data_IF_786412788066
#
_entry.id   IF_786412788066
#
_cell.length_a   1.000
_cell.length_b   1.000
_cell.length_c   1.000
_cell.angle_alpha   90.00
_cell.angle_beta   90.00
_cell.angle_gamma   90.00
#
_symmetry.space_group_name_H-M   'P 1'
#
loop_
_entity.id
_entity.type
_entity.pdbx_description
1 polymer ?
#
# COMPACT_ATOMS: atom_id res chain seq x y z
N UNK A 1 33.25 -8.54 -24.15
CA UNK A 1 34.68 -9.30 -23.50
C UNK A 1 35.41 -8.23 -22.65
N UNK A 2 35.88 -8.53 -21.65
CA UNK A 2 36.53 -7.84 -20.23
C UNK A 2 38.08 -7.07 -21.14
N UNK A 3 37.84 -6.12 -20.36
CA UNK A 3 39.22 -4.98 -20.82
C UNK A 3 39.81 -4.55 -19.63
N UNK A 4 40.52 -4.39 -19.54
CA UNK A 4 41.56 -3.65 -17.87
C UNK A 4 41.39 -1.97 -18.01
N UNK A 5 41.08 -1.57 -19.49
CA UNK A 5 41.25 0.18 -19.22
C UNK A 5 39.37 0.49 -19.11
N UNK A 6 38.49 -0.17 -19.36
CA UNK A 6 37.30 0.68 -19.33
C UNK A 6 36.54 0.72 -17.75
N UNK A 7 36.03 1.39 -17.19
CA UNK A 7 35.03 1.58 -15.90
C UNK A 7 33.93 0.53 -16.23
N UNK A 8 33.71 -0.25 -15.27
CA UNK A 8 32.49 -0.66 -15.16
C UNK A 8 31.51 -0.27 -14.55
N UNK A 9 30.58 -0.43 -14.87
CA UNK A 9 29.35 -0.04 -14.15
C UNK A 9 28.52 -1.44 -14.04
N UNK A 10 28.09 -1.43 -12.32
CA UNK A 10 27.25 -2.76 -11.95
C UNK A 10 26.37 -2.78 -12.57
N UNK A 11 25.71 -4.16 -12.82
CA UNK A 11 25.07 -4.60 -14.11
C UNK A 11 25.92 -4.62 -15.58
N UNK A 12 26.96 -4.31 -15.96
CA UNK A 12 27.72 -4.48 -17.03
C UNK A 12 28.04 -6.35 -17.45
N UNK A 13 27.88 -6.70 -18.21
CA UNK A 13 27.98 -7.56 -18.86
C UNK A 13 29.40 -7.98 -19.81
N UNK A 14 31.02 -9.09 -19.31
CA UNK A 14 31.91 -9.08 -19.99
C UNK A 14 31.91 -10.77 -20.38
N UNK A 15 32.77 -10.75 -21.41
CA UNK A 15 33.06 -12.28 -21.45
C UNK A 15 34.34 -12.33 -21.26
N UNK A 16 34.70 -13.06 -20.17
CA UNK A 16 36.59 -12.94 -19.75
C UNK A 16 36.70 -14.78 -19.37
N UNK A 17 37.36 -15.83 -20.39
CA UNK A 17 37.81 -16.40 -19.58
C UNK A 17 36.60 -17.65 -20.02
N UNK A 18 36.02 -17.83 -21.24
CA UNK A 18 35.28 -18.22 -21.92
C UNK A 18 33.67 -18.87 -21.16
N UNK A 19 33.51 -17.42 -19.84
CA UNK A 19 32.43 -17.53 -19.18
C UNK A 19 32.30 -16.17 -19.34
N UNK A 20 30.69 -15.64 -18.90
CA UNK A 20 29.97 -14.54 -19.17
C UNK A 20 29.82 -14.02 -17.43
N UNK A 21 30.63 -12.96 -17.00
CA UNK A 21 30.69 -11.99 -16.00
C UNK A 21 29.85 -10.88 -15.93
N UNK A 22 29.03 -10.36 -14.54
CA UNK A 22 28.26 -9.40 -14.38
C UNK A 22 28.90 -8.87 -13.49
N UNK A 23 28.70 -7.60 -13.66
CA UNK A 23 29.40 -6.55 -12.31
C UNK A 23 28.50 -6.15 -11.28
N UNK A 24 28.89 -6.83 -10.08
CA UNK A 24 28.36 -6.64 -9.24
C UNK A 24 28.02 -5.58 -8.37
N UNK A 25 29.20 -4.27 -9.14
CA UNK A 25 29.49 -3.01 -8.94
C UNK A 25 29.91 -2.46 -9.18
N UNK A 26 30.26 -0.93 -9.27
CA UNK A 26 31.01 -0.19 -10.42
C UNK A 26 32.78 -1.01 -10.23
N UNK A 27 33.18 -0.96 -10.75
CA UNK A 27 34.54 -1.39 -10.73
C UNK A 27 35.52 -0.56 -11.97
N UNK A 28 36.64 -0.78 -11.92
CA UNK A 28 37.77 -0.78 -12.65
C UNK A 28 39.22 -1.35 -13.08
N UNK A 29 39.70 -1.95 -13.70
CA UNK A 29 41.07 -2.59 -13.59
C UNK A 29 40.89 -3.68 -12.55
N UNK A 30 39.45 -4.37 -12.08
CA UNK A 30 39.38 -5.66 -11.37
C UNK A 30 38.85 -7.05 -12.59
N UNK A 31 40.07 -7.53 -12.76
CA UNK A 31 39.77 -8.85 -13.31
C UNK A 31 38.68 -10.14 -13.03
N UNK A 32 37.92 -10.57 -13.84
CA UNK A 32 36.83 -11.23 -13.60
C UNK A 32 37.13 -13.12 -12.75
N UNK A 33 37.62 -12.98 -11.91
CA UNK A 33 37.91 -14.70 -11.64
C UNK A 33 36.99 -15.37 -10.31
N UNK A 34 37.48 -16.51 -10.02
CA UNK A 34 36.29 -17.11 -9.37
C UNK A 34 36.86 -17.43 -7.89
N UNK A 35 37.78 -16.30 -7.76
CA UNK A 35 38.69 -16.36 -6.32
C UNK A 35 37.61 -14.97 -5.55
N UNK A 36 36.92 -14.60 -6.09
CA UNK A 36 36.02 -12.71 -5.98
C UNK A 36 34.83 -13.71 -5.03
N UNK A 37 34.53 -15.36 -5.29
CA UNK A 37 33.43 -16.04 -4.43
C UNK A 37 33.71 -16.27 -3.29
N UNK A 38 34.85 -16.58 -2.83
CA UNK A 38 34.97 -16.93 -1.37
C UNK A 38 35.96 -16.06 -0.84
N UNK A 39 35.57 -14.94 -1.16
CA UNK A 39 35.87 -14.38 0.01
C UNK A 39 35.22 -13.29 1.35
N UNK A 40 35.61 -13.63 2.35
CA UNK A 40 34.28 -13.67 3.90
C UNK A 40 33.81 -12.68 3.85
N UNK A 41 34.24 -11.74 3.31
CA UNK A 41 33.51 -10.70 3.21
C UNK A 41 32.39 -10.05 2.13
N UNK A 42 31.72 -11.10 1.38
CA UNK A 42 31.05 -11.55 0.69
C UNK A 42 30.02 -10.11 -0.30
N UNK A 43 31.23 -9.12 -0.79
CA UNK A 43 31.03 -8.21 -2.00
C UNK A 43 31.66 -8.62 -3.22
N UNK A 44 31.84 -9.70 -3.91
CA UNK A 44 32.64 -9.54 -4.92
C UNK A 44 32.48 -8.58 -5.96
N UNK A 45 33.27 -7.95 -6.98
CA UNK A 45 33.15 -7.23 -7.67
C UNK A 45 32.54 -7.79 -8.97
N UNK A 46 32.88 -9.09 -9.07
CA UNK A 46 31.97 -10.02 -10.54
C UNK A 46 31.36 -11.12 -10.52
N UNK A 47 30.68 -11.08 -10.62
CA UNK A 47 29.27 -12.77 -10.66
C UNK A 47 29.26 -13.86 -11.59
N UNK A 48 29.33 -15.19 -11.72
CA UNK A 48 29.08 -15.12 -12.88
C UNK A 48 27.47 -15.14 -13.56
N UNK A 49 27.83 -15.00 -14.57
CA UNK A 49 26.45 -14.76 -15.12
C UNK A 49 25.59 -16.15 -15.54
N UNK A 50 24.87 -16.40 -14.99
CA UNK A 50 24.14 -17.93 -15.47
C UNK A 50 22.81 -17.53 -16.01
N UNK A 51 23.14 -17.48 -17.35
CA UNK A 51 21.82 -17.36 -18.38
C UNK A 51 20.53 -18.41 -18.25
N UNK A 52 20.53 -18.94 -17.79
CA UNK A 52 19.44 -19.85 -17.35
C UNK A 52 18.37 -19.57 -16.15
N UNK A 53 19.54 -19.19 -14.91
CA UNK A 53 18.57 -18.45 -13.93
C UNK A 53 18.21 -17.16 -14.34
N UNK A 54 18.58 -16.38 -15.17
CA UNK A 54 17.97 -15.28 -15.69
C UNK A 54 16.79 -15.05 -16.77
N UNK A 55 17.23 -16.12 -17.22
CA UNK A 55 16.03 -16.62 -18.16
C UNK A 55 14.44 -17.16 -17.39
N UNK A 56 14.89 -18.17 -16.44
CA UNK A 56 13.94 -18.53 -15.41
C UNK A 56 12.77 -17.39 -14.47
N UNK A 57 14.19 -16.43 -14.16
CA UNK A 57 13.68 -15.49 -12.96
C UNK A 57 12.51 -14.43 -13.94
N UNK A 58 13.21 -13.88 -15.58
CA UNK A 58 12.42 -13.14 -16.88
C UNK A 58 11.06 -14.23 -16.72
N UNK A 59 11.17 -15.12 -16.99
CA UNK A 59 9.81 -16.24 -17.28
C UNK A 59 8.51 -16.34 -16.22
N UNK A 60 9.45 -16.63 -15.15
CA UNK A 60 8.70 -16.11 -13.73
C UNK A 60 7.94 -15.15 -13.54
N UNK A 61 8.81 -13.78 -13.58
CA UNK A 61 8.24 -12.64 -13.22
C UNK A 61 7.26 -12.15 -14.74
N UNK A 62 7.04 -12.91 -15.88
CA UNK A 62 6.29 -12.63 -16.68
C UNK A 62 5.21 -13.93 -16.49
N UNK A 63 5.16 -14.83 -15.83
CA UNK A 63 3.88 -15.69 -15.43
C UNK A 63 3.78 -15.09 -14.22
N UNK A 64 4.04 -14.53 -13.42
CA UNK A 64 3.37 -13.75 -12.00
C UNK A 64 2.53 -12.92 -12.68
N UNK A 65 3.18 -11.74 -13.63
CA UNK A 65 2.38 -10.60 -14.22
C UNK A 65 1.09 -11.29 -15.11
N UNK A 66 1.29 -12.34 -16.20
CA UNK A 66 0.05 -13.26 -16.60
C UNK A 66 -1.16 -13.75 -15.61
N UNK A 67 -0.78 -14.29 -14.13
CA UNK A 67 -1.71 -14.63 -13.12
C UNK A 67 -2.41 -13.67 -12.57
N UNK A 68 -1.61 -12.38 -11.98
CA UNK A 68 -2.29 -11.21 -11.83
C UNK A 68 -3.32 -10.37 -12.75
N UNK A 69 -3.04 -10.36 -14.13
CA UNK A 69 -3.89 -9.98 -14.69
C UNK A 69 -4.62 -10.60 -14.81
N UNK A 70 -4.55 -12.30 -14.90
CA UNK A 70 -5.94 -13.32 -15.32
C UNK A 70 -7.10 -13.30 -14.01
N UNK A 71 -6.16 -13.29 -13.07
CA UNK A 71 -7.07 -12.90 -11.53
C UNK A 71 -7.76 -11.84 -11.35
N UNK A 72 -7.09 -10.85 -11.94
CA UNK A 72 -8.26 -9.44 -11.70
C UNK A 72 -9.35 -9.55 -12.70
N UNK A 73 -8.83 -10.22 -13.70
CA UNK A 73 -9.80 -10.22 -15.00
C UNK A 73 -11.01 -10.62 -14.54
N UNK A 74 -11.02 -12.18 -14.33
CA UNK A 74 -11.99 -13.22 -13.80
C UNK A 74 -12.75 -12.23 -12.39
N UNK A 75 -11.67 -11.89 -11.99
CA UNK A 75 -12.38 -11.23 -10.57
C UNK A 75 -13.58 -10.04 -11.50
N UNK A 76 -13.05 -8.96 -12.51
CA UNK A 76 -13.65 -8.10 -12.87
C UNK A 76 -13.03 -6.94 -12.41
N UNK A 77 -12.08 -7.31 -11.77
CA UNK A 77 -11.39 -5.82 -11.16
C UNK A 77 -10.44 -4.67 -11.65
N UNK A 78 -10.57 -5.19 -12.96
CA UNK A 78 -9.76 -4.57 -14.05
C UNK A 78 -10.44 -3.03 -14.26
N UNK A 79 -11.69 -2.65 -14.27
CA UNK A 79 -12.72 -1.48 -15.06
C UNK A 79 -13.04 -0.33 -14.09
N UNK A 80 -13.32 -1.02 -12.76
CA UNK A 80 -14.21 0.21 -12.60
C UNK A 80 -13.72 0.54 -10.66
N UNK A 81 -13.85 -1.09 -10.00
CA UNK A 81 -13.28 -1.43 -8.89
C UNK A 81 -11.43 -0.82 -7.79
N UNK A 82 -11.32 0.14 -9.04
CA UNK A 82 -10.42 0.45 -7.82
C UNK A 82 -9.96 1.26 -7.09
N UNK A 83 -11.15 2.15 -7.12
CA UNK A 83 -11.55 3.43 -5.95
C UNK A 83 -13.15 3.02 -5.81
N UNK A 84 -13.31 2.21 -4.49
CA UNK A 84 -14.51 1.84 -4.21
C UNK A 84 -14.97 3.23 -3.90
N UNK A 85 -14.39 4.11 -3.29
CA UNK A 85 -14.79 5.21 -2.74
C UNK A 85 -13.72 6.25 -2.93
N UNK A 86 -14.16 7.50 -3.69
CA UNK A 86 -12.89 8.07 -4.68
C UNK A 86 -13.80 10.04 -3.67
N UNK A 87 -12.21 9.94 -2.92
CA UNK A 87 -12.06 11.14 -2.38
C UNK A 87 -13.39 11.64 -1.81
N UNK A 88 -13.88 11.01 -0.51
CA UNK A 88 -14.44 11.69 0.41
C UNK A 88 -14.19 12.26 1.94
N UNK A 89 -14.34 13.62 2.14
CA UNK A 89 -14.70 14.00 3.13
C UNK A 89 -15.53 13.56 4.75
N UNK A 90 -15.29 13.41 5.54
CA UNK A 90 -15.84 12.97 6.39
C UNK A 90 -17.62 13.82 6.61
N UNK A 91 -17.10 15.53 6.26
CA UNK A 91 -18.16 16.30 6.51
C UNK A 91 -17.93 17.34 5.58
N UNK A 92 -18.93 18.20 4.93
CA UNK A 92 -18.56 19.45 3.87
C UNK A 92 -18.48 20.59 4.65
N UNK A 93 -18.77 20.84 6.06
CA UNK A 93 -17.61 21.68 6.69
C UNK A 93 -18.64 23.35 6.35
N UNK A 94 -19.81 22.84 5.82
CA UNK A 94 -20.56 23.77 5.39
C UNK A 94 -21.93 23.92 6.21
N UNK A 95 -22.79 24.95 7.03
CA UNK A 95 -23.90 25.38 6.94
C UNK A 95 -24.08 25.18 8.83
N UNK A 96 -23.18 24.50 9.56
CA UNK A 96 -23.31 23.98 10.75
C UNK A 96 -23.02 25.05 11.88
N UNK A 97 -23.54 24.87 12.96
CA UNK A 97 -23.28 25.49 13.97
C UNK A 97 -21.81 25.22 14.68
N UNK A 98 -21.07 26.31 14.63
CA UNK A 98 -19.51 26.15 15.15
C UNK A 98 -19.24 26.51 16.89
N UNK A 99 -18.85 25.57 17.21
CA UNK A 99 -18.46 26.53 18.39
C UNK A 99 -17.42 26.12 18.77
N UNK A 100 -16.49 27.73 19.34
CA UNK A 100 -14.79 27.53 19.66
C UNK A 100 -14.42 26.72 20.53
N UNK A 101 -13.68 25.08 20.78
CA UNK A 101 -13.40 24.31 21.94
C UNK A 101 -12.09 25.21 22.71
N UNK A 102 -12.33 25.06 24.11
CA UNK A 102 -11.09 25.24 24.78
C UNK A 102 -9.69 24.22 25.03
N UNK A 103 -9.23 24.77 24.80
CA UNK A 103 -7.61 23.80 24.93
C UNK A 103 -7.63 22.89 25.95
N UNK A 104 -7.78 22.11 26.68
CA UNK A 104 -8.01 21.03 27.84
C UNK A 104 -6.71 21.04 28.03
N UNK A 105 -5.54 20.66 27.27
CA UNK A 105 -4.63 20.02 27.59
C UNK A 105 -4.87 18.61 27.29
N UNK A 106 -5.43 18.08 26.40
CA UNK A 106 -5.40 16.95 25.65
C UNK A 106 -5.13 16.42 24.33
N UNK A 107 -4.68 15.27 24.40
CA UNK A 107 -4.74 14.39 23.12
C UNK A 107 -6.31 14.31 22.43
N UNK A 108 -6.41 14.98 21.43
CA UNK A 108 -7.85 14.79 20.74
C UNK A 108 -7.45 14.55 18.90
N UNK A 109 -8.72 13.42 18.23
CA UNK A 109 -8.45 13.15 17.10
C UNK A 109 -9.72 12.26 16.93
N UNK A 110 -9.41 11.83 15.88
CA UNK A 110 -10.74 10.51 15.27
C UNK A 110 -9.92 9.07 15.37
N UNK A 111 -10.45 8.27 16.29
CA UNK A 111 -10.40 7.19 16.27
C UNK A 111 -10.85 6.67 14.66
N UNK A 112 -10.64 5.69 13.92
CA UNK A 112 -10.20 4.96 12.43
C UNK A 112 -10.73 3.74 12.44
N UNK A 113 -11.52 3.35 12.61
CA UNK A 113 -11.69 1.82 12.85
C UNK A 113 -11.87 1.14 11.31
N UNK A 114 -11.17 0.16 10.44
CA UNK A 114 -11.07 -0.07 9.64
C UNK A 114 -12.29 -1.46 9.42
N UNK A 115 -13.29 -1.75 8.56
CA UNK A 115 -14.38 -2.90 8.59
C UNK A 115 -13.42 -3.78 8.19
N UNK A 116 -13.15 -4.87 8.67
CA UNK A 116 -12.66 -6.27 8.28
C UNK A 116 -12.96 -6.72 6.68
N UNK A 117 -12.14 -6.29 5.96
CA UNK A 117 -12.15 -6.64 4.55
C UNK A 117 -10.76 -7.56 3.99
N UNK A 118 -10.63 -8.39 3.72
CA UNK A 118 -9.33 -8.59 2.89
C UNK A 118 -9.46 -7.76 1.12
N UNK A 119 -8.34 -7.38 0.75
CA UNK A 119 -8.31 -6.84 0.06
C UNK A 119 -8.81 -4.80 -0.32
N UNK A 120 -9.16 -4.69 0.60
CA UNK A 120 -9.71 -3.44 0.96
C UNK A 120 -8.57 -2.29 1.57
N UNK A 121 -8.00 -1.48 0.48
CA UNK A 121 -7.36 -0.09 1.45
C UNK A 121 -8.00 1.25 1.46
N UNK A 122 -7.59 1.61 2.51
CA UNK A 122 -7.88 2.94 2.79
C UNK A 122 -6.50 3.73 2.85
N UNK A 123 -6.79 4.95 2.49
CA UNK A 123 -5.74 6.47 2.35
C UNK A 123 -6.54 7.51 2.47
N UNK A 124 -5.85 8.34 3.63
CA UNK A 124 -6.11 9.69 3.78
C UNK A 124 -5.40 10.38 2.70
N UNK A 125 -6.18 11.24 1.76
CA UNK A 125 -5.60 11.64 0.92
C UNK A 125 -5.30 13.49 1.10
N UNK A 126 -6.24 13.91 2.30
CA UNK A 126 -5.56 14.85 3.02
C UNK A 126 -6.33 15.22 4.20
N UNK A 127 -5.39 15.93 5.07
CA UNK A 127 -6.15 15.55 6.18
C UNK A 127 -6.68 18.01 6.49
N UNK A 128 -7.76 17.68 6.81
CA UNK A 128 -8.20 18.84 7.09
C UNK A 128 -8.37 19.31 8.55
N UNK A 129 -8.09 20.76 8.67
CA UNK A 129 -7.81 21.55 9.97
C UNK A 129 -8.83 22.66 9.74
N UNK A 130 -9.64 23.35 10.62
CA UNK A 130 -10.06 24.30 11.27
C UNK A 130 -10.06 24.85 12.62
N UNK A 131 -9.37 25.55 12.48
CA UNK A 131 -8.69 26.53 13.90
C UNK A 131 -9.16 28.20 13.81
N UNK A 132 -9.11 28.64 14.86
CA UNK A 132 -9.21 30.15 14.86
C UNK A 132 -8.06 30.54 15.80
N UNK A 133 -7.92 32.09 15.69
CA UNK A 133 -7.22 32.70 17.32
C UNK A 133 -5.95 32.71 16.63
N UNK A 134 -5.24 32.35 16.05
CA UNK A 134 -3.73 32.32 15.97
C UNK A 134 -3.04 30.80 14.27
N UNK A 135 -2.07 31.71 14.01
CA UNK A 135 -1.51 30.76 12.67
C UNK A 135 -0.32 29.97 12.92
N UNK A 136 0.03 28.84 12.83
CA UNK A 136 1.11 28.53 12.74
C UNK A 136 1.27 26.36 12.45
N UNK A 137 1.98 25.82 13.13
CA UNK A 137 1.94 24.28 12.55
C UNK A 137 1.42 23.61 13.80
N UNK A 138 0.50 23.15 13.28
CA UNK A 138 -0.41 21.96 14.02
C UNK A 138 0.15 20.80 13.67
N UNK A 139 0.85 20.21 14.86
CA UNK A 139 1.57 18.85 14.56
C UNK A 139 0.16 18.02 14.80
N UNK A 140 0.56 17.18 13.77
CA UNK A 140 -0.37 15.63 13.79
C UNK A 140 0.76 13.96 13.76
N UNK A 141 -0.11 13.33 14.53
CA UNK A 141 -0.01 12.19 14.98
C UNK A 141 -0.86 10.65 14.32
N UNK A 142 0.13 10.05 13.41
CA UNK A 142 -1.25 9.17 13.36
C UNK A 142 -0.76 7.45 13.98
N UNK A 143 -1.36 7.23 14.70
CA UNK A 143 -1.08 6.18 15.47
C UNK A 143 -1.63 4.84 15.05
N UNK A 144 -1.46 3.48 15.64
CA UNK A 144 -2.34 2.19 15.40
C UNK A 144 -2.33 1.78 17.22
N UNK A 145 -3.16 1.21 17.82
CA UNK A 145 -3.58 0.24 18.81
C UNK A 145 -2.64 -0.70 18.94
N UNK A 146 -1.62 -1.03 18.20
CA UNK A 146 -0.71 -1.77 18.12
C UNK A 146 0.72 -1.54 18.63
N UNK A 147 0.40 -0.08 18.67
CA UNK A 147 2.13 0.50 18.55
C UNK A 147 1.88 1.59 19.63
N UNK A 148 3.06 1.90 20.51
CA UNK A 148 3.40 3.30 21.26
C UNK A 148 3.80 4.59 20.60
N UNK A 149 4.71 4.02 19.36
CA UNK A 149 5.09 5.21 18.79
C UNK A 149 4.23 5.61 17.52
N UNK A 150 4.17 6.81 17.11
CA UNK A 150 3.54 7.22 16.22
C UNK A 150 3.92 6.66 14.44
N UNK A 151 3.41 6.09 14.05
CA UNK A 151 3.65 5.28 12.42
C UNK A 151 4.07 6.63 11.72
N UNK A 152 3.23 7.86 11.61
CA UNK A 152 3.84 8.76 11.12
C UNK A 152 3.26 10.23 11.84
N UNK A 153 3.87 10.93 11.34
CA UNK A 153 3.97 12.18 12.31
C UNK A 153 3.41 13.37 10.91
N UNK A 154 3.16 14.53 10.78
CA UNK A 154 2.68 15.77 9.63
C UNK A 154 2.78 17.34 10.54
N UNK A 155 4.04 17.86 9.88
CA UNK A 155 3.69 19.01 10.24
C UNK A 155 3.05 19.96 9.70
N UNK A 156 1.43 20.73 9.94
CA UNK A 156 0.53 21.06 9.13
C UNK A 156 0.70 22.72 9.56
N UNK A 157 1.03 23.81 8.40
CA UNK A 157 1.24 25.06 8.03
C UNK A 157 -0.11 25.36 8.37
N UNK A 158 -0.84 25.61 9.49
CA UNK A 158 -2.16 26.89 9.19
C UNK A 158 -1.76 28.04 9.42
N UNK A 159 -2.41 28.49 8.17
CA UNK A 159 -2.88 29.46 8.16
C UNK A 159 -3.75 30.81 7.82
N UNK A 160 -4.56 29.97 8.19
CA UNK A 160 -6.55 30.50 8.17
C UNK A 160 -6.71 31.57 9.45
N UNK A 161 -7.10 32.40 9.71
CA UNK A 161 -7.33 33.18 11.09
C UNK A 161 -8.81 33.36 10.95
N UNK A 162 -9.82 33.39 10.17
CA UNK A 162 -10.76 33.54 9.96
C UNK A 162 -12.02 32.55 10.35
N UNK A 163 -10.91 31.28 10.84
CA UNK A 163 -12.16 30.16 11.17
C UNK A 163 -12.53 29.20 10.22
N UNK A 164 -12.09 29.61 8.98
CA UNK A 164 -12.36 28.93 7.46
C UNK A 164 -11.51 27.56 7.70
N UNK A 165 -11.89 26.66 6.90
CA UNK A 165 -11.08 25.41 6.63
C UNK A 165 -10.28 24.91 5.84
N UNK A 166 -9.15 24.64 6.33
CA UNK A 166 -7.99 24.50 5.40
C UNK A 166 -7.39 22.54 5.26
N UNK A 167 -7.34 22.32 4.40
CA UNK A 167 -6.63 21.33 3.32
C UNK A 167 -5.95 20.72 3.08
N UNK A 168 -4.65 19.75 4.11
CA UNK A 168 -3.40 19.63 3.96
C UNK A 168 -3.25 18.32 2.93
N UNK A 169 -2.86 18.13 1.73
CA UNK A 169 -2.25 16.97 1.06
C UNK A 169 -1.49 16.20 2.03
N UNK A 170 -1.46 14.65 2.12
CA UNK A 170 -0.67 13.93 2.84
C UNK A 170 -0.34 12.93 1.61
N UNK A 171 0.72 12.55 1.86
CA UNK A 171 1.38 11.56 1.05
C UNK A 171 1.98 9.89 1.77
N UNK A 172 1.42 9.25 1.00
CA UNK A 172 1.42 7.93 1.55
C UNK A 172 0.92 7.33 2.75
N UNK A 173 -0.71 7.82 3.24
CA UNK A 173 -1.44 7.89 4.42
C UNK A 173 -2.12 6.36 4.28
N UNK A 174 -1.66 5.38 4.31
CA UNK A 174 -2.57 4.09 3.86
C UNK A 174 -2.92 3.87 5.34
N UNK A 175 -4.03 2.93 5.87
CA UNK A 175 -4.64 2.68 6.66
C UNK A 175 -5.21 0.94 6.50
N UNK A 176 -4.33 0.31 6.43
CA UNK A 176 -4.37 -1.07 5.88
C UNK A 176 -4.87 -1.66 7.25
N UNK A 177 -6.57 -2.74 7.16
CA UNK A 177 -6.78 -3.72 7.99
C UNK A 177 -5.54 -4.81 8.56
N UNK A 178 -4.61 -4.86 9.55
CA UNK A 178 -3.97 -5.12 9.92
C UNK A 178 -4.41 -6.82 10.35
N UNK A 179 -4.08 -7.82 9.50
CA UNK A 179 -4.43 -9.13 10.06
C UNK A 179 -3.52 -10.40 10.45
N UNK A 180 -2.48 -9.83 10.98
CA UNK A 180 -1.91 -10.89 11.59
C UNK A 180 -1.26 -10.14 12.70
N UNK A 181 -0.56 -11.04 13.55
CA UNK A 181 -0.21 -11.03 15.33
C UNK A 181 -1.01 -10.98 16.36
N UNK A 182 -1.02 -11.25 17.31
CA UNK A 182 -1.74 -10.82 18.62
C UNK A 182 -2.79 -9.64 18.51
N UNK A 183 -2.59 -8.90 17.43
CA UNK A 183 -3.23 -7.48 17.62
C UNK A 183 -3.75 -7.38 16.35
N UNK A 184 -4.58 -8.31 15.89
CA UNK A 184 -4.97 -8.60 14.62
C UNK A 184 -6.50 -7.45 15.00
N UNK A 185 -6.63 -6.82 13.95
CA UNK A 185 -7.53 -5.80 13.83
C UNK A 185 -7.14 -4.43 14.24
N UNK A 186 -7.71 -3.72 15.50
CA UNK A 186 -7.07 -2.55 15.85
C UNK A 186 -7.72 -1.53 15.50
N UNK A 187 -7.64 -0.09 16.12
CA UNK A 187 -7.85 0.79 15.46
C UNK A 187 -6.56 2.14 14.71
N UNK A 188 -7.01 2.83 13.99
CA UNK A 188 -5.85 3.85 13.74
C UNK A 188 -6.03 5.17 14.81
N UNK A 189 -5.50 5.90 14.71
CA UNK A 189 -6.00 7.16 15.71
C UNK A 189 -4.98 8.01 14.81
N UNK A 190 -6.04 9.65 14.50
CA UNK A 190 -5.41 10.58 13.85
C UNK A 190 -5.59 11.66 14.96
N UNK A 191 -4.48 12.24 15.37
CA UNK A 191 -4.69 13.14 16.56
C UNK A 191 -4.07 14.18 16.57
N UNK A 192 -4.01 15.30 17.53
CA UNK A 192 -2.31 16.22 17.94
C UNK A 192 -2.96 16.20 19.49
N UNK A 193 -1.57 16.88 19.69
CA UNK A 193 -2.02 17.21 21.17
C UNK A 193 -1.84 18.89 21.45
N UNK A 194 -2.77 19.00 22.05
CA UNK A 194 -3.98 20.53 22.63
C UNK A 194 -2.53 21.17 23.03
N UNK A 195 -1.38 20.91 23.99
CA UNK A 195 -0.03 21.79 24.37
C UNK A 195 0.37 21.47 23.29
N UNK A 196 0.85 21.48 22.15
CA UNK A 196 1.33 21.69 21.00
C UNK A 196 1.11 23.07 20.39
N UNK A 197 0.08 22.95 20.06
CA UNK A 197 -0.99 23.79 19.47
C UNK A 197 -0.13 25.65 19.60
N UNK A 198 0.14 26.17 18.83
CA UNK A 198 0.51 27.72 18.91
C UNK A 198 -0.66 28.32 20.01
N UNK A 199 -0.06 29.39 20.40
CA UNK A 199 -0.77 30.23 21.83
C UNK A 199 -1.69 31.04 21.07
N UNK A 200 -2.81 30.69 21.90
CA UNK A 200 -4.29 31.42 20.83
C UNK A 200 -4.67 30.57 20.18
N UNK A 201 -4.37 29.39 19.61
CA UNK A 201 -4.94 28.54 18.70
C UNK A 201 -6.08 27.94 19.22
N UNK A 202 -7.13 27.84 19.22
CA UNK A 202 -8.26 27.04 19.11
C UNK A 202 -9.21 26.48 18.14
N UNK A 203 -9.43 25.11 18.21
CA UNK A 203 -10.32 24.30 17.48
C UNK A 203 -11.48 24.66 17.30
N UNK A 204 -12.46 25.33 16.38
CA UNK A 204 -13.34 25.18 15.96
C UNK A 204 -13.92 23.94 15.35
N UNK A 205 -15.46 23.04 16.62
CA UNK A 205 -16.14 22.30 16.96
C UNK A 205 -17.20 22.40 15.48
N UNK A 206 -17.00 21.30 14.57
CA UNK A 206 -18.56 20.88 13.82
C UNK A 206 -19.18 20.09 14.59
N UNK A 207 -20.67 20.24 15.16
CA UNK A 207 -21.18 19.47 15.79
C UNK A 207 -22.31 18.03 14.26
N UNK A 208 -21.91 16.97 14.46
CA UNK A 208 -21.70 15.73 14.37
C UNK A 208 -22.07 14.75 14.99
N UNK A 209 -22.93 14.45 15.21
CA UNK A 209 -23.34 12.85 15.73
C UNK A 209 -22.93 11.65 14.81
N UNK A 210 -21.66 11.37 15.09
CA UNK A 210 -21.26 10.22 14.70
C UNK A 210 -21.36 8.89 14.79
N UNK A 211 -22.23 8.81 15.45
CA UNK A 211 -22.28 7.44 16.32
C UNK A 211 -24.26 6.83 15.67
N UNK A 212 -24.36 7.51 14.61
CA UNK A 212 -25.86 7.30 13.94
C UNK A 212 -25.95 7.88 12.78
N UNK A 213 -26.77 7.47 11.86
CA UNK A 213 -27.40 7.31 10.79
C UNK A 213 -27.90 9.09 10.46
N UNK A 214 -27.09 9.65 9.85
CA UNK A 214 -27.71 11.60 9.97
C UNK A 214 -29.25 11.64 9.47
N UNK A 215 -30.33 12.21 9.94
CA UNK A 215 -31.29 12.53 9.44
C UNK A 215 -31.48 13.17 8.70
N UNK A 216 -31.31 12.59 7.47
CA UNK A 216 -31.82 13.49 5.99
C UNK A 216 -33.01 14.79 5.60
N UNK A 217 -34.00 14.66 6.66
CA UNK A 217 -34.58 15.68 6.71
C UNK A 217 -34.12 17.01 7.38
N UNK A 218 -33.43 16.92 8.28
CA UNK A 218 -32.98 18.12 9.07
C UNK A 218 -31.45 18.11 9.16
N UNK A 219 -30.40 17.77 8.00
CA UNK A 219 -29.29 18.15 8.04
C UNK A 219 -29.03 17.59 6.68
N UNK A 220 -29.86 17.79 5.49
CA UNK A 220 -29.50 17.70 4.52
C UNK A 220 -29.00 16.18 3.84
N UNK A 221 -29.84 15.83 2.78
CA UNK A 221 -29.29 14.49 2.01
C UNK A 221 -27.97 14.51 1.41
N UNK A 222 -27.12 14.57 1.36
CA UNK A 222 -25.66 14.80 1.16
C UNK A 222 -25.03 14.79 2.55
N UNK A 223 -25.71 14.34 3.40
CA UNK A 223 -24.72 13.92 4.78
C UNK A 223 -24.98 12.91 4.93
N UNK A 224 -26.44 12.55 4.66
CA UNK A 224 -27.34 10.99 4.61
C UNK A 224 -25.85 10.02 4.04
N UNK A 225 -26.28 10.41 2.63
CA UNK A 225 -25.21 9.47 1.73
C UNK A 225 -24.10 9.26 1.68
N UNK A 226 -23.48 10.74 2.43
CA UNK A 226 -21.88 10.81 2.96
C UNK A 226 -21.55 9.91 3.70
N UNK A 227 -22.40 9.88 5.08
CA UNK A 227 -22.40 8.73 6.30
C UNK A 227 -22.91 7.43 5.29
N UNK A 228 -23.77 7.22 4.62
CA UNK A 228 -23.81 5.87 4.09
C UNK A 228 -22.58 5.45 2.95
N UNK A 229 -22.43 6.24 2.37
CA UNK A 229 -20.70 5.58 1.77
C UNK A 229 -19.82 5.53 2.62
N UNK A 230 -19.42 5.83 3.20
CA UNK A 230 -18.13 5.65 4.61
C UNK A 230 -18.29 4.95 5.31
N UNK A 231 -19.66 4.47 5.96
CA UNK A 231 -19.76 3.84 6.91
C UNK A 231 -19.56 2.32 6.70
N UNK A 232 -19.53 1.82 5.67
CA UNK A 232 -19.48 1.06 4.82
C UNK A 232 -18.07 0.22 4.71
N UNK A 233 -17.19 0.95 4.60
CA UNK A 233 -15.42 1.20 4.64
C UNK A 233 -14.93 1.23 6.11
N UNK A 234 -15.56 1.86 7.02
CA UNK A 234 -14.56 2.15 8.14
C UNK A 234 -16.14 3.19 9.16
N UNK A 235 -15.41 3.02 10.68
CA UNK A 235 -16.40 3.81 11.14
C UNK A 235 -15.51 5.09 11.78
N UNK A 236 -16.02 5.93 12.37
CA UNK A 236 -15.11 7.24 13.19
C UNK A 236 -15.47 7.35 14.04
N UNK A 237 -14.80 7.82 15.61
CA UNK A 237 -15.34 7.82 16.65
C UNK A 237 -14.59 9.26 16.85
N UNK A 238 -14.64 10.27 16.83
CA UNK A 238 -13.88 11.37 17.99
C UNK A 238 -13.57 10.67 19.04
N UNK A 239 -12.45 11.05 19.62
CA UNK A 239 -12.16 10.50 20.85
C UNK A 239 -11.42 11.91 21.95
N UNK A 240 -11.19 11.58 22.96
CA UNK A 240 -10.16 12.87 23.57
C UNK A 240 -9.52 11.71 24.84
N UNK A 241 -8.04 12.03 25.01
CA UNK A 241 -7.32 11.23 25.95
C UNK A 241 -6.71 12.26 27.21
N UNK A 242 -5.96 12.01 28.36
CA UNK A 242 -4.92 13.02 28.60
C UNK A 242 -3.78 13.09 27.65
N UNK A 243 -3.00 14.02 27.52
CA UNK A 243 -2.19 14.68 26.60
C UNK A 243 -1.15 14.08 27.76
N UNK A 244 -0.03 13.23 27.33
CA UNK A 244 0.98 12.90 27.81
C UNK A 244 1.66 14.17 28.28
N UNK A 245 3.05 14.23 29.36
CA UNK A 245 3.76 15.19 29.30
C UNK A 245 4.84 14.97 27.64
N UNK A 246 5.20 13.95 27.86
CA UNK A 246 6.06 12.92 26.90
C UNK A 246 5.56 11.74 25.90
N UNK A 247 6.48 11.70 25.00
CA UNK A 247 5.91 10.54 24.01
C UNK A 247 6.12 8.80 24.94
N UNK A 248 7.38 9.23 25.80
CA UNK A 248 7.95 7.98 26.58
C UNK A 248 6.52 7.36 27.56
N UNK A 249 5.96 8.45 28.01
CA UNK A 249 4.60 7.91 29.02
C UNK A 249 3.44 7.72 28.12
N UNK A 250 3.21 7.34 27.13
CA UNK A 250 2.46 6.71 26.30
C UNK A 250 1.88 5.18 26.90
N UNK A 251 0.85 4.94 27.25
CA UNK A 251 0.29 3.53 27.61
C UNK A 251 1.16 2.85 26.27
N UNK A 252 1.38 1.57 26.58
CA UNK A 252 1.77 0.64 26.04
C UNK A 252 0.74 0.18 24.72
N UNK A 253 -0.58 0.44 25.31
CA UNK A 253 -1.39 0.10 24.62
C UNK A 253 -2.43 1.36 24.41
N UNK A 254 -3.45 1.54 23.70
CA UNK A 254 -4.38 2.59 23.64
C UNK A 254 -5.47 1.86 24.62
N UNK A 255 -5.43 2.55 25.58
CA UNK A 255 -6.62 1.31 26.56
C UNK A 255 -7.99 2.45 26.54
N UNK A 256 -8.87 1.84 26.06
CA UNK A 256 -10.16 2.67 25.83
C UNK A 256 -10.48 2.83 27.42
N UNK A 257 -10.36 2.31 28.36
CA UNK A 257 -10.70 2.96 29.58
C UNK A 257 -10.37 4.67 29.99
N UNK A 258 -8.78 4.93 29.15
CA UNK A 258 -8.65 6.42 29.24
C UNK A 258 -9.06 6.99 28.09
N UNK A 259 -9.53 6.87 26.93
CA UNK A 259 -10.35 7.40 25.85
C UNK A 259 -11.73 7.65 26.02
N UNK A 260 -11.62 8.57 25.96
CA UNK A 260 -13.43 9.52 26.40
C UNK A 260 -13.79 9.93 24.94
N UNK A 261 -14.69 9.33 24.73
CA UNK A 261 -15.19 9.15 23.01
C UNK A 261 -16.42 10.51 23.15
N UNK A 262 -16.74 11.37 22.40
CA UNK A 262 -17.76 11.99 21.87
C UNK A 262 -18.30 11.67 20.79
N UNK A 263 -19.57 11.89 20.51
CA UNK A 263 -20.81 11.54 19.10
C UNK A 263 -20.41 12.89 18.59
N UNK A 264 -20.08 13.98 18.90
CA UNK A 264 -20.39 15.60 18.47
C UNK A 264 -19.38 16.81 18.18
N UNK A 265 -18.40 15.96 18.51
CA UNK A 265 -17.01 16.71 18.93
C UNK A 265 -16.14 16.46 17.56
N UNK A 266 -15.53 16.92 16.49
CA UNK A 266 -14.52 16.82 15.46
C UNK A 266 -13.15 17.61 15.76
N UNK A 267 -12.68 18.13 16.38
CA UNK A 267 -12.03 18.99 17.34
C UNK A 267 -11.09 19.73 16.28
N UNK A 268 -12.31 20.66 15.06
CA UNK A 268 -11.40 20.92 14.19
C UNK A 268 -10.96 20.43 12.94
N UNK A 269 -11.05 19.45 13.29
CA UNK A 269 -10.21 18.14 11.99
C UNK A 269 -11.65 17.69 11.19
N UNK A 270 -11.12 17.33 9.93
CA UNK A 270 -11.65 16.55 9.00
C UNK A 270 -10.48 15.69 8.05
N UNK A 271 -11.17 14.74 7.67
CA UNK A 271 -10.10 14.24 6.68
C UNK A 271 -10.95 14.02 4.97
N UNK A 272 -10.22 13.82 4.12
CA UNK A 272 -10.42 13.47 2.68
C UNK A 272 -9.65 12.01 2.27
N UNK A 273 -10.27 10.95 2.54
CA UNK A 273 -10.48 9.44 2.43
C UNK A 273 -10.50 9.29 0.93
N UNK A 274 -9.88 8.05 0.20
CA UNK A 274 -10.04 7.14 -0.74
C UNK A 274 -9.96 5.76 -0.33
N UNK A 275 -10.77 4.76 -1.02
CA UNK A 275 -10.89 3.24 -0.41
C UNK A 275 -11.05 2.30 -1.81
N UNK A 276 -9.74 1.81 -1.83
CA UNK A 276 -9.58 1.37 -3.01
C UNK A 276 -9.72 -0.56 -2.74
N UNK A 277 -9.57 -1.06 -3.51
CA UNK A 277 -9.50 -2.14 -3.40
C UNK A 277 -7.85 -2.90 -4.25
N UNK A 278 -6.68 -3.20 -3.29
CA UNK A 278 -5.34 -3.72 -2.92
C UNK A 278 -5.72 -5.64 -3.09
N UNK A 279 -5.34 -6.49 -3.79
CA UNK A 279 -5.53 -7.64 -3.33
C UNK A 279 -3.86 -8.05 -3.10
N UNK A 280 -3.23 -7.41 -3.25
CA UNK A 280 -1.99 -7.71 -3.20
C UNK A 280 -1.21 -8.16 -2.17
N UNK A 281 -1.36 -7.93 -0.66
CA UNK A 281 -1.30 -8.65 0.56
C UNK A 281 -1.95 -10.13 0.36
N UNK A 282 -3.36 -10.23 -0.05
CA UNK A 282 -3.87 -11.47 -0.37
C UNK A 282 -2.94 -12.53 -1.23
N UNK A 283 -2.59 -11.84 -2.49
CA UNK A 283 -1.84 -12.83 -3.51
C UNK A 283 -0.32 -13.33 -2.49
N UNK A 284 -0.08 -12.05 -1.38
CA UNK A 284 1.27 -12.36 -1.04
C UNK A 284 1.28 -13.30 0.32
N UNK A 285 0.27 -13.21 0.63
CA UNK A 285 0.10 -14.50 2.08
C UNK A 285 -0.38 -15.57 1.65
N UNK A 286 -1.27 -16.08 0.36
CA UNK A 286 -2.17 -17.14 -0.11
C UNK A 286 -1.29 -17.89 -1.19
N UNK A 287 0.23 -17.09 -1.38
CA UNK A 287 0.95 -17.42 -1.92
C UNK A 287 1.57 -18.98 -2.54
N UNK A 288 1.03 -19.86 -1.37
CA UNK A 288 1.27 -21.16 -1.87
C UNK A 288 -0.20 -21.50 -2.70
N UNK A 289 -1.02 -21.19 -2.73
CA UNK A 289 -2.26 -21.47 -3.80
C UNK A 289 -2.06 -20.62 -5.49
N UNK A 290 -1.37 -19.93 -5.13
CA UNK A 290 -0.77 -19.21 -6.63
C UNK A 290 0.36 -20.01 -7.55
N UNK A 291 1.00 -20.56 -6.73
CA UNK A 291 2.62 -21.38 -6.65
C UNK A 291 2.29 -22.10 -7.89
N UNK A 292 1.11 -23.02 -7.78
CA UNK A 292 1.07 -24.32 -8.85
C UNK A 292 0.26 -23.49 -10.34
N UNK A 293 -0.19 -22.19 -9.83
CA UNK A 293 -0.81 -21.57 -11.36
C UNK A 293 0.77 -21.01 -11.92
N UNK A 294 1.43 -20.01 -11.16
CA UNK A 294 2.11 -19.79 -11.57
C UNK A 294 3.32 -20.50 -12.70
N UNK A 295 3.83 -21.82 -11.33
CA UNK A 295 4.45 -22.80 -12.54
C UNK A 295 4.12 -23.40 -13.71
N UNK A 296 2.79 -23.87 -13.59
CA UNK A 296 2.35 -24.19 -14.93
C UNK A 296 2.16 -23.12 -15.88
N UNK A 297 2.26 -21.87 -15.72
CA UNK A 297 2.27 -20.42 -16.35
C UNK A 297 3.57 -20.51 -16.98
N UNK A 298 4.53 -20.73 -15.91
CA UNK A 298 6.09 -21.01 -16.42
C UNK A 298 6.40 -21.98 -17.63
N UNK A 299 5.86 -23.09 -17.00
CA UNK A 299 6.07 -24.16 -17.69
C UNK A 299 5.15 -23.82 -19.27
N UNK A 300 4.31 -23.51 -19.53
CA UNK A 300 3.34 -23.28 -20.41
C UNK A 300 4.35 -22.18 -21.83
N UNK A 301 4.57 -21.00 -20.99
CA UNK A 301 5.63 -19.74 -21.64
C UNK A 301 7.18 -20.49 -22.13
N UNK A 302 7.30 -21.96 -20.91
CA UNK A 302 8.87 -22.47 -21.48
C UNK A 302 8.52 -23.19 -22.79
N UNK A 303 7.63 -24.11 -22.64
CA UNK A 303 7.14 -24.85 -24.09
C UNK A 303 7.01 -23.74 -25.33
N UNK A 304 6.10 -23.02 -25.10
CA UNK A 304 5.99 -22.23 -26.35
C UNK A 304 7.03 -21.75 -27.14
N UNK A 305 7.81 -20.92 -26.24
CA UNK A 305 9.33 -20.71 -26.51
C UNK A 305 10.02 -21.69 -27.41
N UNK A 306 10.03 -22.79 -26.41
CA UNK A 306 10.51 -24.03 -27.50
C UNK A 306 10.34 -24.67 -28.61
N UNK A 307 8.91 -24.32 -28.54
CA UNK A 307 7.96 -24.94 -29.96
C UNK A 307 8.30 -23.80 -30.53
N UNK A 308 8.83 -22.53 -30.66
CA UNK A 308 8.78 -21.46 -31.54
C UNK A 308 10.25 -21.68 -31.67
N UNK A 309 11.14 -21.70 -31.28
CA UNK A 309 12.78 -21.75 -31.96
C UNK A 309 13.28 -22.35 -32.82
N UNK A 310 13.46 -21.81 -34.05
CA UNK A 310 14.07 -22.06 -35.39
C UNK A 310 15.40 -23.10 -34.59
N UNK A 311 16.25 -22.49 -34.05
CA UNK A 311 17.66 -22.88 -34.11
C UNK A 311 17.82 -24.36 -32.96
N UNK A 312 16.03 -25.15 -33.15
CA UNK A 312 16.50 -26.36 -32.96
C UNK A 312 16.64 -27.21 -33.80
N UNK A 313 18.05 -27.38 -34.09
CA UNK A 313 18.70 -28.49 -35.19
C UNK A 313 18.61 -30.20 -35.03
N UNK A 314 17.25 -30.03 -34.77
CA UNK A 314 16.75 -31.35 -34.92
C UNK A 314 15.80 -32.09 -36.57
N UNK A 315 16.08 -32.97 -36.81
CA UNK A 315 15.13 -33.38 -38.10
C UNK A 315 13.47 -32.76 -38.27
N UNK A 316 13.75 -31.95 -39.26
CA UNK A 316 12.57 -30.84 -39.67
C UNK A 316 11.19 -32.05 -39.13
N UNK A 317 10.53 -32.93 -39.29
CA UNK A 317 9.70 -33.80 -39.38
C UNK A 317 9.51 -34.04 -37.88
N UNK A 318 10.39 -34.88 -37.30
CA UNK A 318 10.55 -34.46 -35.98
C UNK A 318 10.12 -33.68 -34.91
N UNK A 319 10.88 -32.60 -35.62
CA UNK A 319 10.20 -31.22 -35.04
C UNK A 319 8.89 -30.48 -34.77
N UNK A 320 9.16 -30.34 -35.99
CA UNK A 320 7.23 -30.30 -36.67
C UNK A 320 6.33 -31.05 -35.74
N UNK A 321 6.80 -32.50 -35.49
CA UNK A 321 5.75 -33.67 -34.77
C UNK A 321 5.80 -33.39 -33.13
N UNK A 322 6.78 -32.76 -32.67
CA UNK A 322 6.85 -32.52 -31.17
C UNK A 322 6.33 -30.92 -30.54
N UNK A 323 6.63 -30.40 -31.93
CA UNK A 323 6.15 -28.59 -32.04
C UNK A 323 4.72 -29.17 -31.87
N UNK A 324 3.90 -29.56 -32.59
CA UNK A 324 2.20 -29.77 -33.14
C UNK A 324 1.63 -30.35 -31.47
N UNK A 325 2.08 -31.90 -30.87
CA UNK A 325 2.32 -32.25 -29.96
C UNK A 325 2.16 -31.04 -28.92
N UNK A 326 3.05 -30.36 -28.46
CA UNK A 326 3.34 -29.28 -27.68
C UNK A 326 1.97 -28.41 -27.78
N UNK A 327 1.87 -27.85 -28.24
CA UNK A 327 0.87 -26.67 -28.69
C UNK A 327 -0.16 -27.40 -28.38
N UNK A 328 -0.72 -28.75 -29.06
CA UNK A 328 -2.14 -29.59 -28.63
C UNK A 328 -2.00 -29.81 -26.73
N UNK A 329 -1.12 -29.92 -26.03
CA UNK A 329 -0.51 -30.13 -24.98
C UNK A 329 -0.84 -29.02 -24.36
N UNK A 330 -0.82 -27.85 -24.67
CA UNK A 330 -0.88 -26.11 -24.46
C UNK A 330 -2.25 -25.78 -24.25
N UNK A 331 -2.62 -25.34 -25.96
CA UNK A 331 -3.68 -25.42 -26.46
C UNK A 331 -4.97 -25.14 -26.77
N UNK A 332 -5.01 -27.25 -26.48
CA UNK A 332 -6.13 -28.16 -26.76
C UNK A 332 -5.80 -28.57 -28.42
N UNK A 333 -7.09 -29.33 -28.24
CA UNK A 333 -6.63 -29.97 -29.93
C UNK A 333 -7.89 -29.68 -30.60
N UNK A 334 -7.98 -29.61 -32.34
CA UNK A 334 -9.19 -28.97 -32.58
C UNK A 334 -10.78 -29.51 -32.55
N UNK A 335 -10.98 -30.77 -31.67
CA UNK A 335 -11.72 -31.56 -31.36
C UNK A 335 -12.40 -30.85 -30.20
N UNK A 336 -12.05 -30.13 -29.75
CA UNK A 336 -12.31 -28.61 -28.26
C UNK A 336 -12.08 -29.78 -27.06
N UNK A 337 -10.93 -30.65 -27.26
CA UNK A 337 -10.25 -30.90 -25.69
C UNK A 337 -9.25 -29.67 -25.09
N UNK A 338 -10.04 -29.65 -23.80
CA UNK A 338 -9.21 -28.44 -23.37
C UNK A 338 -7.28 -29.00 -23.05
N UNK A 339 -6.22 -28.07 -23.40
CA UNK A 339 -5.20 -28.62 -23.65
C UNK A 339 -4.88 -29.08 -21.81
N UNK A 340 -3.61 -30.04 -21.57
CA UNK A 340 -3.59 -30.12 -19.65
C UNK A 340 -2.82 -29.53 -18.87
N UNK A 341 -2.42 -28.14 -19.39
CA UNK A 341 -1.93 -27.00 -19.03
C UNK A 341 -2.77 -25.66 -19.20
N UNK A 342 -3.51 -26.16 -20.33
CA UNK A 342 -4.70 -24.88 -20.47
C UNK A 342 -5.73 -24.52 -19.37
#
# INVERSE_FOLDING_TARGET
>A
VWNMIPEYKAGAKVRHNNKVWIAARDNQNEEPTESDFNDDYGNPYWQPYNFISDYLERLTRNGIAQMVQTFTQIKGLDKETKNLLERRTFFDGAGRIRATLPNNHKLVGFEIVPVRSMGVTMKIEQIGLQMTGATGVVRMYLFHSSQIDPIKTFDLNFTQTNGGFQLFPVKDCYLPYISTGNNAGGSWFLCYNQNDLPAGMQAINMTKDWSREPCGTCTGYVDLERWREITKYLQVSPFMMNAPETFDEYPELWDIALTMYTNTQNYGLNCEITVGCDLTDFIIKERQIFQTVIQRQVAAIMLRTLAMNPDVKVNRNQVNATRLEILYELDGNVEGRPGGLG
#
